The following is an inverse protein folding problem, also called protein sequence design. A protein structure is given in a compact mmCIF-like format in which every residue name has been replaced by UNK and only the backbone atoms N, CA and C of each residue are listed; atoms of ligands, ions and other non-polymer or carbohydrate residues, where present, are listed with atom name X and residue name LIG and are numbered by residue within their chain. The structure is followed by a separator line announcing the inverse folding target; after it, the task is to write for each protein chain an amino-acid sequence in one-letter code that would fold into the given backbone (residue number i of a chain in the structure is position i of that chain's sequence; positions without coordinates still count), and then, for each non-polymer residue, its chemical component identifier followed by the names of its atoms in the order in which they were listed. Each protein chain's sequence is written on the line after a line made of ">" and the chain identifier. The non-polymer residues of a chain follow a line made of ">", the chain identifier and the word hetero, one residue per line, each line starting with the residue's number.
data_IF_192805166834
#
_entry.id   IF_192805166834
#
_cell.length_a   1.000
_cell.length_b   1.000
_cell.length_c   1.000
_cell.angle_alpha   90.00
_cell.angle_beta   90.00
_cell.angle_gamma   90.00
#
_symmetry.space_group_name_H-M   'P 1'
#
loop_
_entity.id
_entity.type
_entity.pdbx_description
1 polymer ?
#
# COMPACT_ATOMS: atom_id res chain seq x y z
N UNK A 1 -10.00 -13.33 13.47
CA UNK A 1 -10.48 -13.00 12.39
C UNK A 1 -8.89 -14.10 11.58
N UNK A 2 -9.28 -14.51 10.16
CA UNK A 2 -7.93 -15.92 9.49
C UNK A 2 -7.20 -14.85 9.10
N UNK A 3 -6.28 -15.85 9.86
CA UNK A 3 -4.61 -15.28 9.33
C UNK A 3 -3.62 -15.28 8.88
N UNK A 4 -4.58 -15.60 7.76
CA UNK A 4 -4.54 -15.03 6.00
C UNK A 4 -3.91 -14.04 5.38
N UNK A 5 -5.51 -13.13 5.85
CA UNK A 5 -5.77 -11.94 5.53
C UNK A 5 -4.52 -10.72 5.95
N UNK A 6 -4.38 -10.89 7.10
CA UNK A 6 -3.38 -9.97 7.73
C UNK A 6 -2.02 -10.17 7.37
N UNK A 7 -2.27 -11.47 7.37
CA UNK A 7 -0.12 -11.70 6.57
C UNK A 7 -0.45 -11.35 5.25
N UNK A 8 -1.25 -11.35 4.25
CA UNK A 8 -1.46 -10.67 2.96
C UNK A 8 -1.18 -9.18 3.30
N UNK A 9 -2.22 -8.95 3.80
CA UNK A 9 -2.17 -7.00 4.31
C UNK A 9 -0.74 -6.46 5.03
N UNK A 10 -0.34 -7.30 5.70
CA UNK A 10 1.16 -6.67 6.14
C UNK A 10 1.76 -6.90 4.83
N UNK A 11 1.75 -8.01 4.11
CA UNK A 11 3.31 -8.26 2.98
C UNK A 11 2.69 -7.24 1.96
N UNK A 12 1.75 -6.96 1.88
CA UNK A 12 1.74 -5.59 0.79
C UNK A 12 2.30 -4.30 1.63
N UNK A 13 1.71 -3.74 2.78
CA UNK A 13 2.88 -2.56 3.32
C UNK A 13 4.59 -3.07 3.26
N UNK A 14 5.18 -4.33 3.41
CA UNK A 14 6.22 -4.57 3.42
C UNK A 14 6.55 -4.37 2.29
N UNK A 15 6.40 -4.60 0.83
CA UNK A 15 6.49 -4.39 -0.34
C UNK A 15 6.48 -2.61 -0.70
N UNK A 16 5.33 -1.80 -0.28
CA UNK A 16 5.60 -0.63 -0.36
C UNK A 16 6.65 -0.18 0.28
N UNK A 17 7.27 -0.42 1.59
CA UNK A 17 8.11 0.06 2.89
C UNK A 17 9.44 -0.35 1.87
N UNK A 18 9.54 -1.10 1.40
CA UNK A 18 11.11 -1.84 0.78
C UNK A 18 10.99 -0.64 -0.21
N UNK A 19 9.90 -0.84 -1.36
CA UNK A 19 10.05 0.29 -2.63
C UNK A 19 10.62 1.69 -2.06
N UNK A 20 9.92 2.20 -0.78
CA UNK A 20 9.74 3.73 -0.68
C UNK A 20 11.13 3.70 -0.27
N UNK A 21 12.01 2.50 0.88
CA UNK A 21 13.44 2.89 1.27
C UNK A 21 14.47 2.84 0.04
N UNK A 22 14.31 1.90 -0.85
CA UNK A 22 15.10 2.02 -2.33
C UNK A 22 15.20 3.17 -2.96
N UNK A 23 13.92 3.47 -3.23
CA UNK A 23 14.00 4.94 -4.09
C UNK A 23 14.22 6.07 -3.33
N UNK A 24 14.73 6.25 -2.09
CA UNK A 24 14.15 7.17 -1.39
C UNK A 24 13.69 8.32 -1.06
N UNK A 25 12.33 7.83 -1.34
CA UNK A 25 11.12 8.23 -1.36
C UNK A 25 10.43 8.42 0.37
N UNK A 26 9.95 9.28 0.76
CA UNK A 26 8.84 9.58 1.63
C UNK A 26 7.27 9.10 1.31
N UNK A 27 6.79 8.61 2.43
CA UNK A 27 5.23 8.10 1.86
C UNK A 27 4.37 9.71 1.40
N UNK A 28 4.75 10.31 1.88
CA UNK A 28 4.00 11.67 1.28
C UNK A 28 3.86 11.74 -0.19
N UNK A 29 5.38 11.68 -1.00
CA UNK A 29 5.31 12.00 -2.31
C UNK A 29 4.46 10.85 -3.16
N UNK A 30 4.38 9.71 -2.31
CA UNK A 30 2.85 9.52 -3.04
C UNK A 30 1.97 9.58 -3.10
N UNK A 31 1.17 10.26 -1.75
CA UNK A 31 0.35 11.05 -1.96
C UNK A 31 -0.42 12.15 -2.72
N UNK A 32 0.61 13.13 -3.10
CA UNK A 32 0.63 13.92 -4.42
C UNK A 32 0.54 13.23 -5.62
N UNK A 33 0.96 12.08 -6.24
CA UNK A 33 1.20 11.32 -7.04
C UNK A 33 -0.21 10.49 -7.35
N UNK A 34 -0.60 9.83 -6.09
CA UNK A 34 -1.97 9.11 -6.31
C UNK A 34 -3.27 9.62 -6.21
N UNK A 35 -3.12 10.78 -6.04
CA UNK A 35 -4.18 12.19 -5.50
C UNK A 35 -5.24 12.39 -4.50
N UNK A 36 -4.21 11.60 -3.08
CA UNK A 36 -4.81 11.86 -2.04
C UNK A 36 -4.48 12.29 -0.98
N UNK A 37 -4.73 12.96 0.35
CA UNK A 37 -4.18 13.83 0.87
C UNK A 37 -2.93 13.11 1.80
N UNK A 38 -2.06 13.70 2.95
CA UNK A 38 -1.15 13.27 3.44
C UNK A 38 -1.93 12.44 4.41
N UNK A 39 -3.09 13.11 4.93
CA UNK A 39 -3.60 12.12 6.40
C UNK A 39 -4.27 10.90 5.78
N UNK A 40 -4.64 10.50 4.23
CA UNK A 40 -5.28 9.48 3.93
C UNK A 40 -4.14 8.40 3.16
N UNK A 41 -2.94 8.93 2.98
CA UNK A 41 -1.63 8.25 2.89
C UNK A 41 -1.28 7.58 3.88
N UNK A 42 -1.27 8.12 5.21
CA UNK A 42 -0.67 7.41 6.63
C UNK A 42 -2.08 6.43 6.94
N UNK A 43 -3.04 6.73 6.85
CA UNK A 43 -4.31 6.07 7.29
C UNK A 43 -4.08 4.35 6.35
N UNK A 44 -3.95 4.68 4.92
CA UNK A 44 -3.83 3.50 3.85
C UNK A 44 -2.72 2.43 4.74
N UNK A 45 -1.30 3.32 4.95
CA UNK A 45 -0.20 2.32 5.41
C UNK A 45 -0.62 1.61 6.94
N UNK A 46 -1.34 2.71 7.42
CA UNK A 46 -1.17 2.04 9.13
C UNK A 46 -2.33 0.75 9.28
N UNK A 47 -3.15 0.97 8.18
CA UNK A 47 -4.38 -0.20 8.19
C UNK A 47 -3.48 -1.10 7.57
N UNK A 48 -2.77 -1.13 6.47
CA UNK A 48 -1.53 -2.40 5.82
C UNK A 48 -0.80 -2.83 6.87
N UNK A 49 -0.16 -2.69 7.55
CA UNK A 49 0.96 -2.46 8.82
C UNK A 49 -0.27 -3.29 9.93
N UNK A 50 -1.64 -2.64 10.21
CA UNK A 50 -2.03 -3.43 11.07
C UNK A 50 -2.76 -4.75 10.83
N UNK A 51 -2.85 -5.00 9.47
CA UNK A 51 -2.93 -6.31 8.82
C UNK A 51 -4.84 -6.00 8.35
N UNK A 52 -4.92 -4.70 7.85
CA UNK A 52 -6.09 -4.41 7.38
C UNK A 52 -6.13 -4.17 6.11
N UNK A 53 -6.98 -4.18 5.31
CA UNK A 53 -7.21 -3.57 3.84
C UNK A 53 -8.03 -2.21 3.34
N UNK A 54 -7.14 -1.44 3.16
CA UNK A 54 -7.78 -0.27 2.23
C UNK A 54 -8.50 -0.62 0.89
N UNK A 55 -9.28 0.58 0.80
CA UNK A 55 -10.46 0.13 -0.59
C UNK A 55 -9.60 -0.41 -1.84
N UNK A 56 -10.17 -1.29 -2.43
CA UNK A 56 -9.26 -2.05 -3.43
C UNK A 56 -8.87 -0.72 -4.57
N UNK A 57 -9.38 0.29 -4.62
CA UNK A 57 -9.43 1.59 -6.30
C UNK A 57 -8.03 2.27 -5.48
N UNK A 58 -7.86 2.01 -4.01
CA UNK A 58 -6.89 2.94 -3.43
C UNK A 58 -5.38 1.77 -3.59
N UNK A 59 -5.70 0.66 -3.94
CA UNK A 59 -4.50 -0.37 -4.06
C UNK A 59 -3.90 -0.45 -5.23
N UNK A 60 -4.73 -0.60 -6.55
CA UNK A 60 -5.39 -0.49 -7.23
C UNK A 60 -4.29 0.79 -8.07
N UNK A 61 -4.27 1.94 -7.63
CA UNK A 61 -3.73 2.97 -7.80
C UNK A 61 -2.12 3.11 -7.39
N UNK A 62 -2.09 2.77 -6.01
CA UNK A 62 -0.84 2.42 -5.52
C UNK A 62 0.22 1.42 -6.42
N UNK A 63 -0.52 0.17 -6.30
CA UNK A 63 0.01 -0.62 -7.58
C UNK A 63 0.90 -0.07 -9.00
N UNK A 64 -0.77 0.49 -9.57
CA UNK A 64 0.33 2.19 -10.78
C UNK A 64 1.08 2.64 -10.77
N UNK A 65 1.25 3.62 -9.95
CA UNK A 65 1.86 4.61 -9.40
C UNK A 65 3.41 3.96 -9.09
N UNK A 66 3.55 2.99 -8.11
CA UNK A 66 4.62 2.53 -7.78
C UNK A 66 5.30 1.42 -8.54
N UNK A 67 4.75 1.00 -9.63
CA UNK A 67 5.41 0.35 -11.07
C UNK A 67 5.43 -1.38 -10.60
N UNK A 68 4.56 -1.72 -8.85
CA UNK A 68 4.68 -2.85 -8.61
C UNK A 68 4.06 -3.67 -8.33
N UNK A 69 3.65 -4.91 -8.51
CA UNK A 69 2.88 -6.04 -8.08
C UNK A 69 2.65 -6.12 -6.81
N UNK A 70 1.77 -5.25 -5.77
CA UNK A 70 1.27 -5.55 -5.08
C UNK A 70 -0.12 -6.55 -4.40
N UNK A 71 -0.65 -6.54 -5.87
CA UNK A 71 -2.05 -7.17 -5.69
C UNK A 71 -1.81 -8.13 -6.93
N UNK A 72 -2.21 -9.44 -6.85
CA UNK A 72 -2.36 -10.45 -7.90
C UNK A 72 -4.13 -11.00 -7.84
N UNK A 73 -4.43 -11.27 -8.97
CA UNK A 73 -5.76 -11.43 -9.00
C UNK A 73 -5.18 -12.44 -9.79
N UNK A 74 -5.70 -13.57 -9.58
CA UNK A 74 -5.98 -15.13 -10.60
C UNK A 74 -6.97 -15.43 -11.19
N UNK A 75 -7.30 -14.56 -12.39
CA UNK A 75 -8.77 -14.73 -12.76
C UNK A 75 -8.35 -15.87 -14.18
#
# INVERSE_FOLDING_TARGET
>A
MDNNYEKIAKNIYSKIDIFLRENKMNRYEIADKIGVSKQTISDILLKLKDGKFPKLKTLLKLQDYLGIEIIFFNL
#
